data_IF_491653887725
#
_entry.id   IF_491653887725
#
_cell.length_a   1.000
_cell.length_b   1.000
_cell.length_c   1.000
_cell.angle_alpha   90.00
_cell.angle_beta   90.00
_cell.angle_gamma   90.00
#
_symmetry.space_group_name_H-M   'P 1'
#
loop_
_entity.id
_entity.type
_entity.pdbx_description
1 polymer ?
#
# COMPACT_ATOMS: atom_id res chain seq x y z
N UNK A 1 7.58 5.97 2.65
CA UNK A 1 7.62 6.57 3.69
C UNK A 1 6.74 5.79 4.44
N UNK A 2 5.37 5.14 3.89
CA UNK A 2 3.82 4.84 4.50
C UNK A 2 4.40 3.63 5.51
N UNK A 3 5.25 2.81 5.20
CA UNK A 3 5.66 1.29 5.87
C UNK A 3 5.66 1.54 7.65
N UNK A 4 6.79 2.02 7.46
CA UNK A 4 7.31 2.23 8.53
C UNK A 4 6.70 3.25 9.56
N UNK A 5 5.59 4.20 9.11
CA UNK A 5 4.91 4.95 9.81
C UNK A 5 3.74 4.47 10.25
N UNK A 6 3.34 3.20 9.21
CA UNK A 6 2.56 3.04 9.53
C UNK A 6 2.38 1.88 10.77
N UNK A 7 3.67 0.44 10.27
CA UNK A 7 3.55 -0.37 11.15
C UNK A 7 4.10 0.82 12.98
N UNK A 8 4.60 1.91 13.33
CA UNK A 8 4.86 2.33 14.55
C UNK A 8 3.39 2.83 15.05
N UNK A 9 2.46 3.59 14.65
CA UNK A 9 1.03 3.47 14.02
C UNK A 9 0.32 2.35 14.61
N UNK A 10 0.09 1.20 13.68
CA UNK A 10 -0.10 -0.53 14.16
C UNK A 10 0.08 -0.54 15.34
N UNK A 11 1.56 -0.48 15.38
CA UNK A 11 2.26 -1.05 16.85
C UNK A 11 1.99 -0.30 18.23
N UNK A 12 1.77 1.27 17.93
CA UNK A 12 1.36 1.81 19.32
C UNK A 12 -0.37 1.61 19.57
N UNK A 13 -0.66 1.58 18.41
CA UNK A 13 -2.25 0.66 18.83
C UNK A 13 -2.19 -0.58 19.38
N UNK A 14 -1.75 -1.22 18.76
CA UNK A 14 -1.66 -2.96 19.44
C UNK A 14 -0.94 -2.45 21.13
N UNK A 15 -0.25 -1.67 21.47
CA UNK A 15 0.37 -1.63 22.60
C UNK A 15 -0.57 -1.07 23.79
N UNK A 16 -1.32 0.10 23.05
CA UNK A 16 -2.32 1.17 24.32
C UNK A 16 -3.30 1.03 23.85
N UNK A 17 -3.79 -0.11 22.69
CA UNK A 17 -5.60 -0.05 22.78
C UNK A 17 -5.86 -1.38 23.31
N UNK A 18 -6.78 -1.18 24.08
CA UNK A 18 -6.89 -2.55 24.69
C UNK A 18 -8.29 -3.81 23.55
N UNK A 19 -9.11 -2.58 22.38
CA UNK A 19 -9.73 -3.36 21.65
C UNK A 19 -9.11 -3.14 20.07
N UNK A 20 -7.80 -3.31 20.05
CA UNK A 20 -6.88 -3.64 18.73
C UNK A 20 -6.17 -5.11 19.07
N UNK A 21 -6.37 -6.12 18.25
CA UNK A 21 -5.56 -7.38 18.71
C UNK A 21 -4.73 -7.38 18.00
N UNK A 22 -3.70 -8.66 17.83
CA UNK A 22 -2.57 -8.59 17.00
C UNK A 22 -3.05 -9.17 15.28
N UNK A 23 -4.05 -9.81 15.46
CA UNK A 23 -4.72 -10.21 13.78
C UNK A 23 -5.15 -8.20 13.50
N UNK A 24 -5.34 -7.46 14.25
CA UNK A 24 -5.84 -5.81 13.48
C UNK A 24 -4.55 -5.51 12.64
N UNK A 25 -3.15 -5.52 13.68
CA UNK A 25 -1.78 -5.47 13.44
C UNK A 25 -1.47 -5.86 11.97
N UNK A 26 -1.73 -7.06 12.17
CA UNK A 26 -1.08 -7.83 10.86
C UNK A 26 -1.72 -7.47 10.00
N UNK A 27 -2.97 -7.45 9.76
CA UNK A 27 -4.46 -6.80 8.77
C UNK A 27 -3.96 -5.79 7.93
N UNK A 28 -3.40 -4.62 8.80
CA UNK A 28 -3.70 -3.01 8.85
C UNK A 28 -1.98 -3.55 8.37
N UNK A 29 -1.01 -3.70 8.60
CA UNK A 29 0.12 -3.98 8.27
C UNK A 29 0.55 -4.54 6.70
N UNK A 30 -0.24 -5.89 7.24
CA UNK A 30 -0.42 -6.32 5.45
C UNK A 30 -0.74 -5.93 4.15
N UNK A 31 -1.88 -5.37 4.72
CA UNK A 31 -2.04 -4.04 3.61
C UNK A 31 -1.72 -3.23 3.31
N UNK A 32 -0.66 -2.90 3.96
CA UNK A 32 -0.06 -1.04 3.83
C UNK A 32 1.18 -2.05 2.90
N UNK A 33 1.46 -3.34 3.27
CA UNK A 33 3.02 -4.24 2.58
C UNK A 33 2.00 -4.79 1.00
N UNK A 34 0.97 -4.58 0.97
CA UNK A 34 0.44 -5.69 -0.15
C UNK A 34 0.05 -3.85 -0.99
N UNK A 35 -0.30 -2.96 -0.48
CA UNK A 35 -0.10 -1.73 -1.43
C UNK A 35 0.94 -1.18 -2.03
N UNK A 36 1.66 -1.42 -1.03
CA UNK A 36 3.38 -0.87 -1.29
C UNK A 36 3.77 -1.81 -2.73
N UNK A 37 3.83 -3.18 -2.53
CA UNK A 37 4.03 -4.31 -3.80
C UNK A 37 3.73 -3.35 -5.00
N UNK A 38 1.74 -3.65 -4.82
CA UNK A 38 0.77 -2.98 -5.88
C UNK A 38 1.95 -2.34 -6.67
N UNK A 39 1.94 -1.21 -5.81
CA UNK A 39 2.41 0.44 -6.39
C UNK A 39 4.00 0.04 -7.57
N UNK A 40 4.63 -0.63 -5.92
CA UNK A 40 6.21 -0.81 -6.80
C UNK A 40 6.02 -1.91 -8.15
N UNK A 41 5.13 -2.87 -8.25
CA UNK A 41 5.18 -4.05 -9.57
C UNK A 41 4.46 -2.97 -10.73
N UNK A 42 3.67 -2.18 -10.82
CA UNK A 42 2.80 -1.67 -11.83
C UNK A 42 3.74 -0.24 -11.97
N UNK A 43 4.38 0.37 -10.78
CA UNK A 43 5.15 1.69 -11.08
C UNK A 43 6.35 1.08 -12.01
N UNK A 44 7.47 0.30 -11.90
CA UNK A 44 8.20 -0.62 -12.22
C UNK A 44 8.17 -0.99 -14.00
N UNK A 45 7.05 -1.07 -14.38
CA UNK A 45 6.66 -2.03 -15.32
C UNK A 45 5.74 -0.29 -16.39
N UNK A 46 5.48 0.68 -15.86
CA UNK A 46 4.64 1.92 -16.19
C UNK A 46 5.91 2.89 -16.84
N UNK A 47 6.84 3.05 -15.28
CA UNK A 47 8.19 4.14 -15.78
C UNK A 47 9.37 3.21 -16.64
N UNK A 48 9.53 2.23 -16.62
CA UNK A 48 10.04 1.23 -18.31
C UNK A 48 9.88 1.67 -19.14
N UNK A 49 8.36 2.03 -19.40
CA UNK A 49 7.67 2.18 -20.86
C UNK A 49 8.27 3.29 -21.22
N UNK A 50 8.55 4.62 -20.14
CA UNK A 50 9.21 6.18 -20.50
C UNK A 50 10.27 5.32 -21.18
N UNK A 51 10.93 4.90 -21.06
CA UNK A 51 12.38 4.42 -21.51
C UNK A 51 12.22 3.84 -23.11
N UNK A 52 11.47 2.71 -22.76
CA UNK A 52 10.97 2.37 -24.64
C UNK A 52 10.40 2.82 -25.58
N UNK A 53 9.30 3.88 -24.78
CA UNK A 53 9.34 4.95 -25.80
C UNK A 53 10.54 5.89 -26.54
N UNK A 54 11.68 5.97 -25.51
CA UNK A 54 12.41 6.76 -26.21
C UNK A 54 11.83 8.64 -25.48
N UNK A 55 11.49 8.78 -24.81
CA UNK A 55 10.76 9.90 -24.06
C UNK A 55 12.51 10.53 -23.85
N UNK A 56 12.38 11.68 -24.21
CA UNK A 56 13.65 12.32 -24.13
C UNK A 56 14.03 12.91 -22.30
N UNK A 57 13.39 13.43 -21.43
CA UNK A 57 13.33 13.52 -20.08
C UNK A 57 12.60 11.76 -19.33
N UNK A 58 13.45 11.10 -19.49
CA UNK A 58 12.62 9.92 -18.65
C UNK A 58 12.60 9.64 -17.35
N UNK A 59 13.80 10.05 -16.69
CA UNK A 59 13.63 10.35 -15.41
C UNK A 59 12.13 11.32 -15.13
N UNK A 60 12.24 12.37 -15.33
CA UNK A 60 11.26 13.05 -14.93
C UNK A 60 9.42 12.73 -15.29
N UNK A 61 9.58 11.94 -16.90
CA UNK A 61 8.29 11.39 -16.68
C UNK A 61 7.77 9.91 -16.04
N UNK A 62 9.09 9.09 -16.08
CA UNK A 62 8.84 8.38 -14.51
C UNK A 62 8.74 8.41 -13.16
N UNK A 63 8.97 9.77 -12.57
CA UNK A 63 8.69 9.88 -11.34
C UNK A 63 7.21 10.72 -11.70
N UNK A 64 6.32 11.23 -12.72
CA UNK A 64 5.03 11.93 -12.90
C UNK A 64 4.14 10.51 -12.86
N UNK A 65 4.77 9.49 -13.62
CA UNK A 65 3.62 8.30 -13.84
C UNK A 65 3.71 7.37 -12.65
N UNK A 66 4.95 7.24 -11.35
CA UNK A 66 5.36 7.08 -10.73
C UNK A 66 4.01 7.36 -9.54
N UNK A 67 4.15 8.74 -9.68
CA UNK A 67 3.20 9.43 -8.28
C UNK A 67 1.83 9.32 -9.06
N UNK A 68 1.27 9.56 -10.02
CA UNK A 68 0.07 9.06 -10.70
C UNK A 68 0.00 7.93 -10.71
N UNK A 69 0.46 6.71 -10.50
CA UNK A 69 -0.22 5.17 -9.87
C UNK A 69 -0.08 4.90 -8.39
N UNK A 70 0.25 6.10 -7.99
CA UNK A 70 0.81 6.38 -6.27
C UNK A 70 -1.03 6.58 -5.72
N UNK A 71 -0.89 7.61 -6.61
CA UNK A 71 -2.57 8.36 -6.72
C UNK A 71 -3.56 7.36 -6.83
N UNK A 72 -3.54 6.65 -7.57
CA UNK A 72 -4.71 6.14 -8.17
C UNK A 72 -5.00 4.61 -7.53
N UNK A 73 -3.61 3.71 -7.39
CA UNK A 73 -3.65 2.88 -6.33
C UNK A 73 -3.98 3.13 -5.18
N UNK A 74 -3.89 4.53 -4.24
CA UNK A 74 -4.46 4.98 -2.82
C UNK A 74 -5.95 5.20 -2.99
N UNK A 75 -6.12 5.68 -4.12
CA UNK A 75 -7.98 5.62 -4.63
C UNK A 75 -8.65 4.28 -4.19
N UNK A 76 -8.68 3.31 -5.30
CA UNK A 76 -8.92 2.31 -5.35
C UNK A 76 -8.37 1.64 -3.96
N UNK A 77 -7.64 1.44 -3.18
CA UNK A 77 -7.73 1.03 -1.91
C UNK A 77 -8.44 1.14 -0.67
N UNK A 78 -8.70 2.77 -1.42
CA UNK A 78 -9.50 3.53 0.06
C UNK A 78 -10.92 3.55 -0.62
N UNK A 79 -11.31 3.21 -2.17
CA UNK A 79 -12.72 2.81 -2.64
C UNK A 79 -13.54 1.45 -1.73
N UNK A 80 -12.45 0.54 -2.29
CA UNK A 80 -12.77 -0.58 -1.93
C UNK A 80 -12.66 -1.31 -0.80
N UNK A 81 -12.75 -0.14 0.57
CA UNK A 81 -11.59 -0.61 1.57
C UNK A 81 -10.78 -1.39 1.61
N UNK A 82 -10.50 -2.11 0.91
CA UNK A 82 -9.00 -3.07 0.74
C UNK A 82 -8.34 -3.42 2.37
N UNK A 83 -8.47 -2.78 3.29
CA UNK A 83 -7.50 -2.99 4.16
C UNK A 83 -8.46 -3.84 5.61
N UNK A 84 -9.99 -3.22 5.31
CA UNK A 84 -11.09 -3.65 6.08
C UNK A 84 -11.26 -5.36 5.67
N UNK A 85 -11.10 -5.29 4.63
CA UNK A 85 -11.32 -6.69 3.96
C UNK A 85 -10.96 -7.88 4.71
N UNK A 86 -9.49 -7.43 4.03
CA UNK A 86 -8.43 -8.06 4.71
C UNK A 86 -8.40 -8.31 5.92
N UNK A 87 -8.36 -7.34 7.04
CA UNK A 87 -8.77 -7.56 8.54
C UNK A 87 -9.90 -8.64 8.97
N UNK A 88 -10.90 -8.29 8.21
CA UNK A 88 -11.93 -8.85 8.36
C UNK A 88 -12.20 -10.34 7.96
N UNK A 89 -11.44 -10.39 7.11
CA UNK A 89 -11.14 -11.77 6.22
C UNK A 89 -9.95 -12.85 7.45
N UNK A 90 -9.57 -12.22 8.06
CA UNK A 90 -8.17 -12.98 9.00
C UNK A 90 -8.78 -13.39 10.24
N UNK A 91 -9.79 -11.85 10.51
CA UNK A 91 -10.66 -12.28 11.50
C UNK A 91 -11.85 -13.83 11.81
N UNK A 92 -12.20 -13.76 10.57
CA UNK A 92 -12.96 -14.84 10.69
C UNK A 92 -12.48 -16.21 9.76
N UNK A 93 -11.03 -16.41 9.70
CA UNK A 93 -10.12 -17.50 9.85
C UNK A 93 -9.13 -17.84 10.40
N UNK A 94 -9.42 -17.10 12.09
CA UNK A 94 -8.81 -16.76 12.96
C UNK A 94 -9.67 -16.76 14.34
N UNK A 95 -10.98 -17.00 14.09
CA UNK A 95 -12.26 -17.28 15.06
C UNK A 95 -12.79 -18.60 15.01
#
# INVERSE_FOLDING_TARGET
>A
MSLIVSAVISTNELVFNNDYDLVDWCGSMGSDLFKSMTVLAVSTLAVSLTVAMGISMPIVAGVLVWVGIEMLIGSIWDEFEVEDAIVNGLKNATN
#
